data_IF_360199401435
#
_entry.id   IF_360199401435
#
_cell.length_a   1.000
_cell.length_b   1.000
_cell.length_c   1.000
_cell.angle_alpha   90.00
_cell.angle_beta   90.00
_cell.angle_gamma   90.00
#
_symmetry.space_group_name_H-M   'P 1'
#
loop_
_entity.id
_entity.type
_entity.pdbx_description
1 polymer ?
#
# COMPACT_ATOMS: atom_id res chain seq x y z
N UNK A 1 1.07 33.67 5.56
CA UNK A 1 -0.25 33.07 6.00
C UNK A 1 -0.04 31.71 5.30
N UNK A 2 0.18 30.71 6.13
CA UNK A 2 0.57 29.42 5.01
C UNK A 2 -0.23 28.67 5.56
N UNK A 3 -1.46 28.23 4.14
CA UNK A 3 -2.33 27.71 4.33
C UNK A 3 -1.72 25.99 4.40
N UNK A 4 -2.18 25.42 6.27
CA UNK A 4 -2.03 24.03 6.19
C UNK A 4 -3.06 23.38 5.56
N UNK A 5 -2.06 22.29 4.58
CA UNK A 5 -3.14 21.86 3.31
C UNK A 5 -3.19 20.36 4.39
N UNK A 6 -4.40 20.51 4.89
CA UNK A 6 -4.89 19.57 5.53
C UNK A 6 -5.45 18.49 4.47
N UNK A 7 -5.10 17.45 3.80
CA UNK A 7 -5.42 16.17 2.86
C UNK A 7 -6.48 15.50 3.78
N UNK A 8 -7.56 15.01 3.50
CA UNK A 8 -8.34 14.46 4.27
C UNK A 8 -8.09 12.83 3.69
N UNK A 9 -7.78 11.33 4.22
CA UNK A 9 -7.47 10.39 3.85
C UNK A 9 -8.64 9.49 3.32
N UNK A 10 -8.51 9.11 2.12
CA UNK A 10 -10.02 8.75 2.04
C UNK A 10 -10.07 7.51 2.63
N UNK A 11 -10.88 6.87 3.34
CA UNK A 11 -11.33 5.59 4.31
C UNK A 11 -10.94 4.39 3.37
N UNK A 12 -10.10 3.46 3.02
CA UNK A 12 -10.01 2.33 1.80
C UNK A 12 -10.11 1.30 3.00
N UNK A 13 -11.18 0.23 2.65
CA UNK A 13 -11.32 -0.80 3.01
C UNK A 13 -10.52 -1.74 3.85
N UNK A 14 -11.16 -1.87 5.24
CA UNK A 14 -10.82 -3.38 6.32
C UNK A 14 -10.73 -4.41 5.58
N UNK A 15 -8.95 -4.49 4.90
CA UNK A 15 -8.59 -5.91 4.95
C UNK A 15 -8.09 -6.48 5.88
N UNK A 16 -8.27 -7.77 7.00
CA UNK A 16 -7.66 -7.59 8.48
C UNK A 16 -6.90 -9.31 7.77
N UNK A 17 -6.03 -8.49 7.95
CA UNK A 17 -4.51 -9.59 8.01
C UNK A 17 -4.21 -10.08 9.55
N UNK A 18 -4.77 -11.60 10.04
CA UNK A 18 -4.69 -11.93 11.14
C UNK A 18 -3.49 -11.72 11.59
N UNK A 19 -2.73 -10.99 12.82
CA UNK A 19 -1.70 -11.05 13.53
C UNK A 19 -0.30 -11.78 13.61
N UNK A 20 0.46 -11.68 13.82
CA UNK A 20 1.67 -12.51 14.29
C UNK A 20 1.97 -13.92 13.54
N UNK A 21 3.13 -13.28 11.96
CA UNK A 21 3.97 -13.71 12.12
C UNK A 21 5.18 -13.17 10.84
N UNK A 22 5.51 -12.31 11.15
CA UNK A 22 7.02 -11.87 9.98
C UNK A 22 6.07 -11.25 8.81
N UNK A 23 5.40 -9.89 9.12
CA UNK A 23 4.30 -9.11 8.44
C UNK A 23 4.97 -8.39 7.13
N UNK A 24 5.12 -9.11 6.11
CA UNK A 24 5.51 -8.66 4.67
C UNK A 24 4.54 -7.67 4.16
N UNK A 25 4.98 -6.87 4.09
CA UNK A 25 4.04 -5.19 3.52
C UNK A 25 3.59 -5.85 1.84
N UNK A 26 2.15 -5.92 1.91
CA UNK A 26 1.40 -6.33 0.90
C UNK A 26 1.64 -5.29 0.13
N UNK A 27 1.82 -5.29 -1.40
CA UNK A 27 1.28 -4.57 -2.42
C UNK A 27 0.52 -4.64 -3.52
N UNK A 28 -0.63 -4.71 -3.49
CA UNK A 28 -2.07 -4.83 -4.44
C UNK A 28 -2.00 -4.03 -5.58
N UNK A 29 -1.17 -4.64 -6.74
CA UNK A 29 -1.40 -3.69 -8.07
C UNK A 29 -2.69 -3.91 -8.82
N UNK A 30 -3.64 -3.07 -8.41
CA UNK A 30 -5.15 -3.46 -9.31
C UNK A 30 -4.67 -2.85 -10.52
N UNK A 31 -5.33 -3.73 -11.58
CA UNK A 31 -5.29 -3.18 -13.09
C UNK A 31 -6.70 -2.56 -13.35
N UNK A 32 -6.66 -1.54 -13.96
CA UNK A 32 -7.82 -0.38 -14.15
C UNK A 32 -8.47 -1.22 -15.34
N UNK A 33 -8.45 -1.89 -16.57
CA UNK A 33 -8.63 -2.51 -17.60
C UNK A 33 -9.31 -3.93 -17.22
N UNK A 34 -8.61 -4.93 -16.39
CA UNK A 34 -9.30 -6.01 -16.25
C UNK A 34 -9.43 -6.60 -15.08
N UNK A 35 -9.24 -5.90 -14.13
CA UNK A 35 -9.40 -6.06 -12.43
C UNK A 35 -8.80 -6.95 -12.10
N UNK A 36 -7.39 -7.18 -12.84
CA UNK A 36 -6.46 -8.01 -12.28
C UNK A 36 -5.70 -7.43 -11.03
N UNK A 37 -5.41 -8.48 -9.83
CA UNK A 37 -4.72 -7.98 -8.55
C UNK A 37 -3.70 -8.91 -8.22
N UNK A 38 -2.69 -8.49 -8.73
CA UNK A 38 -1.24 -9.13 -8.38
C UNK A 38 -0.82 -8.74 -7.18
N UNK A 39 -0.20 -9.49 -6.28
CA UNK A 39 0.13 -8.83 -4.92
C UNK A 39 1.57 -9.11 -4.91
N UNK A 40 2.33 -8.17 -4.50
CA UNK A 40 3.74 -8.46 -4.36
C UNK A 40 4.00 -8.08 -2.63
N UNK A 41 5.05 -8.85 -2.58
CA UNK A 41 5.72 -8.45 -1.32
C UNK A 41 7.22 -7.98 -1.32
N UNK A 42 7.58 -6.61 -0.62
CA UNK A 42 8.73 -5.99 -0.70
C UNK A 42 8.87 -5.49 0.60
N UNK A 43 10.25 -6.57 1.20
CA UNK A 43 10.84 -5.71 2.57
C UNK A 43 11.03 -4.58 2.57
N UNK A 44 11.83 -4.00 1.76
CA UNK A 44 12.41 -2.83 1.43
C UNK A 44 11.21 -1.72 1.40
N UNK A 45 10.52 -2.18 0.97
CA UNK A 45 9.18 -1.00 1.15
C UNK A 45 8.84 -0.88 2.84
N UNK A 46 8.77 -2.30 3.00
CA UNK A 46 7.93 -2.35 4.79
C UNK A 46 9.19 -1.56 5.67
N UNK A 47 10.48 -2.01 5.40
CA UNK A 47 11.09 -1.36 6.10
C UNK A 47 11.53 0.19 6.15
N UNK A 48 11.02 0.70 5.09
CA UNK A 48 11.02 2.45 4.69
C UNK A 48 9.74 2.68 5.43
N UNK A 49 8.39 1.85 5.52
CA UNK A 49 7.11 2.27 6.04
C UNK A 49 7.32 2.43 7.46
N UNK A 50 7.98 1.64 8.26
CA UNK A 50 8.12 0.91 9.63
C UNK A 50 9.10 2.29 10.33
N UNK A 51 9.83 2.58 9.56
CA UNK A 51 10.89 3.61 10.26
C UNK A 51 10.57 4.97 10.51
N UNK A 52 9.25 5.36 8.68
CA UNK A 52 8.62 6.71 8.82
C UNK A 52 7.71 6.68 9.90
N UNK A 53 6.75 5.78 10.00
CA UNK A 53 6.20 5.55 11.47
C UNK A 53 6.70 5.69 12.78
N UNK A 54 7.73 5.31 12.95
CA UNK A 54 8.53 5.60 13.69
C UNK A 54 9.12 6.87 14.00
N UNK A 55 10.00 7.57 13.24
CA UNK A 55 9.89 8.29 12.95
C UNK A 55 8.62 9.79 13.42
N UNK A 56 7.64 9.01 13.33
CA UNK A 56 6.17 10.18 13.20
C UNK A 56 5.90 10.05 14.73
N UNK A 57 6.17 8.83 15.71
CA UNK A 57 5.98 8.07 16.64
C UNK A 57 4.71 7.46 16.43
N UNK A 58 4.31 7.24 15.27
CA UNK A 58 2.99 6.46 15.25
C UNK A 58 3.06 5.14 15.32
N UNK A 59 1.82 4.42 15.93
CA UNK A 59 1.76 2.89 16.07
C UNK A 59 1.39 2.45 14.96
N UNK A 60 1.98 1.47 13.99
CA UNK A 60 1.10 0.41 12.89
C UNK A 60 0.74 -0.44 13.12
N UNK A 61 -0.62 -0.92 12.63
CA UNK A 61 -2.07 -1.94 13.22
C UNK A 61 -1.51 -2.74 11.75
N UNK A 62 -1.00 -2.47 10.72
CA UNK A 62 -1.41 -2.67 9.47
C UNK A 62 -0.70 -1.96 8.27
N UNK A 63 0.16 -3.09 7.15
CA UNK A 63 0.26 -1.71 6.01
C UNK A 63 0.22 -2.89 4.64
N UNK A 64 -0.77 -2.11 4.36
CA UNK A 64 -1.31 -2.40 2.74
C UNK A 64 -1.00 -1.10 1.44
N UNK A 65 -0.55 -1.56 0.49
CA UNK A 65 0.28 -0.72 -0.98
C UNK A 65 -1.26 -0.77 -1.89
N UNK A 66 -1.78 -0.08 -2.15
CA UNK A 66 -2.92 -0.14 -3.64
C UNK A 66 -2.12 0.67 -4.78
N UNK A 67 -1.32 0.09 -5.74
CA UNK A 67 -1.28 0.96 -7.10
C UNK A 67 -2.68 0.31 -7.91
N UNK A 68 -2.88 1.45 -8.49
CA UNK A 68 -3.65 1.31 -9.54
C UNK A 68 -2.57 1.50 -11.39
N UNK A 69 -2.90 0.61 -11.21
CA UNK A 69 -1.96 0.76 -12.88
C UNK A 69 -3.09 -0.17 -14.47
N UNK A 70 -1.91 -0.47 -15.14
CA UNK A 70 -2.47 -1.56 -15.94
C UNK A 70 -1.45 -2.79 -15.88
N UNK A 71 -1.96 -4.06 -16.09
CA UNK A 71 -1.10 -4.72 -16.47
C UNK A 71 -0.52 -5.25 -17.73
N UNK A 72 0.95 -5.95 -17.34
CA UNK A 72 1.36 -6.24 -18.25
C UNK A 72 0.85 -6.89 -20.18
N UNK A 73 -0.39 -7.54 -19.87
CA UNK A 73 -1.20 -7.68 -21.00
C UNK A 73 -2.19 -6.51 -21.49
N UNK A 74 -2.42 -5.90 -20.42
CA UNK A 74 -3.23 -4.67 -20.81
C UNK A 74 -2.51 -3.55 -21.35
N UNK A 75 -1.65 -2.65 -20.45
CA UNK A 75 -0.56 -2.06 -21.42
C UNK A 75 0.22 -2.08 -22.69
N UNK A 76 -0.69 -2.96 -23.23
CA UNK A 76 0.21 -3.34 -24.60
C UNK A 76 1.73 -4.61 -24.86
N UNK A 77 2.33 -4.68 -23.64
CA UNK A 77 3.92 -5.12 -23.61
C UNK A 77 3.66 -6.46 -24.21
N UNK A 78 3.09 -7.23 -24.43
CA UNK A 78 3.06 -9.02 -24.46
C UNK A 78 3.32 -8.70 -25.87
#
# INVERSE_FOLDING_TARGET
>A
MEPGLVRRVATTSTFMACGDVDGLHEVFMMCKRCGSVPVVHDEALQRTLEDAARTAHFVVDGQETEIKGLCESCSGGG
#
